data_IF_236757103556
#
_entry.id   IF_236757103556
#
_cell.length_a   1.000
_cell.length_b   1.000
_cell.length_c   1.000
_cell.angle_alpha   90.00
_cell.angle_beta   90.00
_cell.angle_gamma   90.00
#
_symmetry.space_group_name_H-M   'P 1'
#
loop_
_entity.id
_entity.type
_entity.pdbx_description
1 polymer ?
#
# COMPACT_ATOMS: atom_id res chain seq x y z
N UNK A 1 1.15 -28.78 -5.90
CA UNK A 1 2.06 -28.88 -4.53
C UNK A 1 3.37 -28.91 -4.67
N UNK A 2 3.62 -29.17 -6.37
CA UNK A 2 5.07 -29.11 -6.59
C UNK A 2 5.20 -27.24 -7.21
N UNK A 3 4.25 -26.68 -7.60
CA UNK A 3 4.49 -25.64 -8.34
C UNK A 3 4.39 -24.31 -7.20
N UNK A 4 3.45 -24.62 -6.18
CA UNK A 4 3.77 -23.34 -4.87
C UNK A 4 2.94 -22.42 -5.35
N UNK A 5 2.42 -22.79 -6.54
CA UNK A 5 1.53 -21.59 -7.02
C UNK A 5 0.30 -20.99 -6.14
N UNK A 6 -0.54 -20.16 -5.96
CA UNK A 6 -1.80 -20.18 -5.28
C UNK A 6 -2.77 -20.03 -6.43
N UNK A 7 -4.09 -20.80 -5.94
CA UNK A 7 -4.59 -21.35 -6.71
C UNK A 7 -5.79 -20.14 -6.14
N UNK A 8 -6.24 -19.98 -5.32
CA UNK A 8 -7.01 -19.02 -4.55
C UNK A 8 -6.33 -18.28 -3.56
N UNK A 9 -6.81 -17.42 -3.04
CA UNK A 9 -6.84 -15.94 -2.28
C UNK A 9 -7.82 -15.23 -1.98
N UNK A 10 -8.17 -14.92 -0.81
CA UNK A 10 -9.67 -14.38 -0.33
C UNK A 10 -9.32 -13.30 1.00
N UNK A 11 -9.47 -12.35 0.81
CA UNK A 11 -9.94 -11.40 1.32
C UNK A 11 -11.11 -10.79 1.96
N UNK A 12 -11.04 -11.47 3.60
CA UNK A 12 -12.16 -11.27 4.10
C UNK A 12 -12.21 -10.73 5.59
N UNK A 13 -13.09 -9.81 5.77
CA UNK A 13 -13.47 -9.06 6.97
C UNK A 13 -13.44 -9.63 8.57
N UNK A 14 -13.60 -8.97 9.40
CA UNK A 14 -14.19 -10.06 10.82
C UNK A 14 -15.08 -10.72 11.01
N UNK A 15 -16.21 -10.01 10.30
CA UNK A 15 -17.56 -10.53 9.72
C UNK A 15 -17.71 -11.53 9.14
N UNK A 16 -16.81 -11.82 8.22
CA UNK A 16 -16.86 -13.04 7.39
C UNK A 16 -17.27 -12.67 5.77
N UNK A 17 -16.97 -11.24 5.64
CA UNK A 17 -17.67 -10.53 4.69
C UNK A 17 -16.47 -10.71 3.18
N UNK A 18 -16.41 -11.44 2.26
CA UNK A 18 -15.60 -11.95 0.83
C UNK A 18 -15.44 -9.98 0.39
N UNK A 19 -14.04 -9.24 0.60
CA UNK A 19 -13.77 -7.96 -0.01
C UNK A 19 -13.12 -7.92 -1.10
N UNK A 20 -12.39 -9.35 -1.18
CA UNK A 20 -11.84 -9.66 -2.49
C UNK A 20 -11.55 -11.17 -2.76
N UNK A 21 -11.50 -11.56 -3.93
CA UNK A 21 -11.13 -12.81 -3.96
C UNK A 21 -9.78 -13.07 -5.63
N UNK A 22 -8.96 -13.29 -5.41
CA UNK A 22 -8.16 -13.96 -6.20
C UNK A 22 -8.45 -15.34 -7.08
N UNK A 23 -8.69 -15.92 -7.88
CA UNK A 23 -8.82 -17.38 -8.52
C UNK A 23 -8.13 -17.53 -9.78
N UNK A 24 -6.61 -18.36 -9.76
CA UNK A 24 -6.05 -19.10 -10.79
C UNK A 24 -7.58 -20.01 -11.72
N UNK A 25 -7.43 -19.12 -12.90
CA UNK A 25 -8.89 -20.27 -14.04
C UNK A 25 -8.07 -21.29 -14.65
N UNK A 26 -6.32 -20.71 -15.43
CA UNK A 26 -5.50 -21.70 -16.01
C UNK A 26 -4.37 -21.66 -15.17
N UNK A 27 -3.15 -22.62 -15.14
CA UNK A 27 -1.97 -22.70 -15.42
C UNK A 27 -0.88 -22.99 -15.87
N UNK A 28 -0.44 -23.02 -16.66
CA UNK A 28 0.89 -24.09 -17.41
C UNK A 28 2.31 -23.83 -16.59
N UNK A 29 2.73 -24.96 -16.54
CA UNK A 29 4.35 -25.75 -15.59
C UNK A 29 4.68 -25.97 -16.94
N UNK A 30 5.60 -25.50 -17.41
CA UNK A 30 6.35 -26.10 -18.46
C UNK A 30 7.45 -25.32 -18.97
N UNK A 31 8.71 -26.14 -19.64
CA UNK A 31 9.49 -24.96 -21.09
C UNK A 31 8.26 -24.67 -21.83
N UNK A 32 7.34 -25.45 -22.35
CA UNK A 32 6.21 -24.67 -23.23
C UNK A 32 5.93 -23.46 -23.11
N UNK A 33 6.30 -22.66 -21.67
CA UNK A 33 5.90 -20.97 -21.85
C UNK A 33 6.95 -20.29 -22.69
N UNK A 34 8.01 -21.08 -23.06
CA UNK A 34 8.84 -20.04 -24.08
C UNK A 34 8.30 -20.14 -25.27
N UNK A 35 7.71 -21.15 -25.51
CA UNK A 35 6.98 -20.76 -26.71
C UNK A 35 5.44 -20.23 -26.70
N UNK A 36 4.72 -19.92 -26.34
CA UNK A 36 3.26 -19.36 -26.01
C UNK A 36 4.44 -17.70 -25.60
N UNK A 37 5.31 -17.71 -25.15
CA UNK A 37 5.74 -16.37 -24.79
C UNK A 37 6.79 -15.87 -26.04
N UNK A 38 7.06 -16.67 -26.89
CA UNK A 38 7.45 -16.16 -28.42
C UNK A 38 6.57 -15.62 -29.38
N UNK A 39 5.07 -15.89 -29.15
CA UNK A 39 4.12 -15.44 -29.97
C UNK A 39 3.42 -14.23 -29.00
N UNK A 40 4.53 -13.56 -28.28
CA UNK A 40 3.78 -12.35 -27.97
C UNK A 40 5.26 -11.22 -28.11
N UNK A 41 6.06 -11.89 -29.02
CA UNK A 41 7.21 -10.76 -29.27
C UNK A 41 6.87 -9.74 -30.09
N UNK A 42 5.60 -9.93 -31.15
CA UNK A 42 5.24 -8.98 -31.76
C UNK A 42 3.99 -7.99 -31.32
N UNK A 43 3.77 -8.42 -29.96
CA UNK A 43 2.90 -7.36 -29.62
C UNK A 43 3.52 -6.52 -28.86
N UNK A 44 3.09 -5.55 -29.75
CA UNK A 44 3.31 -3.70 -29.13
C UNK A 44 2.40 -3.43 -27.81
N UNK A 45 3.36 -3.68 -26.73
CA UNK A 45 2.90 -3.21 -25.32
C UNK A 45 2.91 -1.94 -25.56
N UNK A 46 1.97 -1.01 -24.64
CA UNK A 46 1.85 0.13 -23.97
C UNK A 46 3.01 0.55 -23.57
N UNK A 47 3.20 1.75 -23.19
CA UNK A 47 4.47 2.54 -22.74
C UNK A 47 4.15 2.25 -21.13
N UNK A 48 5.38 2.09 -20.73
CA UNK A 48 4.77 1.66 -19.23
C UNK A 48 4.62 3.48 -18.27
N UNK A 49 4.29 3.54 -18.28
CA UNK A 49 3.57 5.01 -16.88
C UNK A 49 4.84 4.77 -16.12
N UNK A 50 5.85 5.67 -15.98
CA UNK A 50 7.28 5.53 -15.09
C UNK A 50 6.01 6.46 -14.10
N UNK A 51 5.66 6.41 -13.01
CA UNK A 51 5.89 7.07 -11.68
C UNK A 51 7.15 8.18 -11.57
N UNK A 52 7.11 9.21 -11.46
CA UNK A 52 7.85 9.88 -10.65
C UNK A 52 8.73 9.43 -9.82
N UNK A 53 10.03 8.91 -9.40
CA UNK A 53 10.69 8.33 -8.69
C UNK A 53 10.62 9.49 -7.60
N UNK A 54 10.07 9.55 -6.82
CA UNK A 54 10.08 10.50 -5.36
C UNK A 54 11.65 10.43 -4.54
N UNK A 55 12.22 11.51 -3.99
CA UNK A 55 13.35 11.86 -3.36
C UNK A 55 13.29 10.84 -1.93
N UNK A 56 14.27 9.25 -2.17
CA UNK A 56 14.43 8.47 -1.49
C UNK A 56 15.42 9.07 -0.38
N UNK A 57 14.24 9.29 0.43
CA UNK A 57 14.88 10.22 1.82
C UNK A 57 15.14 8.72 2.99
N UNK A 58 15.58 9.64 4.09
CA UNK A 58 14.97 8.84 5.40
C UNK A 58 14.11 8.98 6.21
N UNK A 59 12.81 8.58 6.84
CA UNK A 59 12.15 9.34 7.01
C UNK A 59 12.10 9.36 8.67
N UNK A 60 11.30 10.31 9.24
CA UNK A 60 11.20 10.54 10.59
C UNK A 60 10.15 9.71 11.23
N UNK A 61 9.71 9.04 10.61
CA UNK A 61 8.59 7.92 11.14
C UNK A 61 8.74 6.48 10.39
N UNK A 62 8.01 6.01 11.68
CA UNK A 62 7.91 4.11 10.88
C UNK A 62 6.54 3.72 11.19
N UNK A 63 6.28 2.54 11.17
CA UNK A 63 4.85 1.95 11.23
C UNK A 63 5.85 0.92 12.26
N UNK A 64 4.65 0.86 13.66
CA UNK A 64 5.10 0.04 14.41
C UNK A 64 4.56 -1.15 14.71
N UNK A 65 3.54 -1.14 13.85
CA UNK A 65 2.66 -2.75 13.66
C UNK A 65 2.04 -2.87 12.14
N UNK A 66 2.53 -3.53 11.49
CA UNK A 66 2.07 -4.38 9.73
C UNK A 66 1.29 -5.81 10.44
N UNK A 67 0.34 -6.00 9.53
CA UNK A 67 -0.04 -7.67 9.28
C UNK A 67 0.80 -8.32 9.38
N UNK A 68 0.60 -9.89 9.41
CA UNK A 68 2.01 -10.77 8.88
C UNK A 68 1.72 -10.92 7.58
N UNK A 69 2.69 -11.32 6.53
CA UNK A 69 3.37 -11.63 5.58
C UNK A 69 3.45 -9.94 4.60
N UNK A 70 2.89 -9.07 5.56
CA UNK A 70 3.40 -7.69 4.84
C UNK A 70 4.60 -7.78 4.59
N UNK A 71 5.75 -6.73 3.56
CA UNK A 71 6.63 -6.32 3.67
C UNK A 71 6.43 -4.52 3.02
N UNK A 72 7.57 -4.18 4.04
CA UNK A 72 7.36 -2.68 3.26
C UNK A 72 8.23 -2.76 1.81
N UNK A 73 7.42 -1.75 0.87
CA UNK A 73 8.08 -1.54 -0.16
C UNK A 73 9.15 0.21 0.13
N UNK A 74 9.90 0.60 -1.34
CA UNK A 74 10.45 2.30 -1.29
C UNK A 74 9.77 2.74 -0.74
N UNK A 75 10.29 3.66 0.39
CA UNK A 75 9.60 5.38 0.87
C UNK A 75 9.29 6.47 -0.03
N UNK A 76 8.29 7.13 -0.61
CA UNK A 76 8.23 8.00 -1.12
C UNK A 76 8.38 9.34 -0.42
N UNK A 77 8.79 10.39 -1.54
CA UNK A 77 8.24 11.97 -1.03
C UNK A 77 8.05 12.37 -2.25
N UNK A 78 7.27 12.93 -2.18
CA UNK A 78 6.61 14.31 -3.28
C UNK A 78 5.63 14.95 -2.93
N UNK A 79 5.77 16.18 -3.90
CA UNK A 79 5.02 17.46 -3.54
C UNK A 79 3.29 17.04 -4.05
N UNK A 80 2.61 16.98 -3.12
CA UNK A 80 1.19 17.11 -3.58
C UNK A 80 0.63 18.28 -4.75
N UNK A 81 0.34 18.22 -5.88
CA UNK A 81 -0.11 19.24 -6.75
C UNK A 81 -0.99 20.04 -6.27
N UNK A 82 -2.01 19.44 -5.37
CA UNK A 82 -2.97 20.36 -5.24
C UNK A 82 -3.02 21.14 -3.93
N UNK A 83 -2.70 20.45 -2.77
CA UNK A 83 -2.49 21.32 -1.52
C UNK A 83 -1.05 21.77 -1.55
N UNK A 84 0.09 21.84 -2.41
CA UNK A 84 1.45 22.08 -2.17
C UNK A 84 2.09 21.47 -1.30
N UNK A 85 1.83 20.78 -0.47
CA UNK A 85 2.04 19.90 0.99
C UNK A 85 2.98 19.06 0.21
N UNK A 86 4.11 18.92 1.24
CA UNK A 86 5.15 17.29 1.00
C UNK A 86 4.57 16.17 1.60
N UNK A 87 4.49 15.16 0.69
CA UNK A 87 3.71 13.65 1.37
C UNK A 87 4.78 12.65 1.47
N UNK A 88 4.82 12.10 2.57
CA UNK A 88 5.81 10.59 2.32
C UNK A 88 4.86 9.68 2.67
N UNK A 89 5.41 8.49 1.51
CA UNK A 89 4.28 7.05 1.62
C UNK A 89 5.08 6.08 1.73
N UNK A 90 4.70 5.22 1.97
CA UNK A 90 5.01 4.35 1.90
C UNK A 90 4.15 2.72 1.80
N UNK A 91 4.67 2.27 0.88
CA UNK A 91 3.95 0.87 0.45
C UNK A 91 4.16 -0.31 0.98
N UNK A 92 2.86 -1.02 1.22
CA UNK A 92 3.09 -2.20 1.85
C UNK A 92 2.56 -3.54 1.27
N UNK A 93 2.69 -4.60 1.09
CA UNK A 93 2.70 -5.88 0.18
C UNK A 93 2.76 -7.07 0.58
N UNK A 94 2.00 -8.08 0.60
CA UNK A 94 2.18 -9.71 0.93
C UNK A 94 2.47 -9.95 -0.51
N UNK A 95 2.26 -9.34 -2.10
CA UNK A 95 2.12 -9.96 -3.06
C UNK A 95 0.46 -10.42 -3.49
N UNK A 96 0.13 -10.06 -3.03
CA UNK A 96 -1.52 -10.28 -3.57
C UNK A 96 -2.74 -8.95 -3.11
N UNK A 97 -2.48 -8.64 -2.03
CA UNK A 97 -2.55 -6.90 -1.23
C UNK A 97 -2.05 -6.34 -1.06
N UNK A 98 -2.43 -5.06 -0.77
CA UNK A 98 -1.36 -3.67 -0.50
C UNK A 98 -2.39 -2.31 0.12
N UNK A 99 -1.42 -2.00 1.09
CA UNK A 99 -1.89 -1.03 1.53
C UNK A 99 -0.41 -0.03 1.69
N UNK A 100 -1.12 1.33 1.66
CA UNK A 100 -0.19 2.71 1.90
C UNK A 100 -0.27 3.30 3.02
N UNK A 101 0.41 3.50 3.31
CA UNK A 101 0.88 4.72 4.34
C UNK A 101 1.13 6.18 4.04
N UNK A 102 0.40 7.20 3.98
CA UNK A 102 0.73 8.57 4.00
C UNK A 102 1.19 9.20 5.57
N UNK A 103 2.22 10.35 5.35
CA UNK A 103 2.45 10.77 6.06
C UNK A 103 2.43 12.19 5.99
N UNK A 104 1.83 13.68 6.21
CA UNK A 104 1.78 14.85 5.74
C UNK A 104 1.83 15.77 7.15
N UNK A 105 1.87 16.84 6.70
CA UNK A 105 1.44 18.04 7.87
C UNK A 105 0.14 18.54 8.30
N UNK A 106 -0.66 18.25 9.37
CA UNK A 106 -1.61 18.83 9.67
C UNK A 106 -1.83 20.22 9.41
N UNK A 107 -2.76 20.11 8.47
CA UNK A 107 -3.42 21.36 7.84
C UNK A 107 -5.25 21.91 7.97
N UNK A 108 -5.31 23.34 7.67
CA UNK A 108 -6.95 22.85 7.45
C UNK A 108 -7.80 21.76 6.66
N UNK A 109 -7.16 21.53 5.74
CA UNK A 109 -7.84 20.03 5.12
C UNK A 109 -7.79 18.91 5.39
N UNK A 110 -6.85 18.35 6.94
CA UNK A 110 -6.84 17.38 7.01
C UNK A 110 -8.21 16.38 6.97
N UNK A 111 -8.22 15.45 6.56
CA UNK A 111 -9.43 14.31 7.07
C UNK A 111 -9.67 14.02 8.39
N UNK A 112 -9.29 15.02 9.31
CA UNK A 112 -9.63 14.92 10.74
C UNK A 112 -10.44 13.25 11.23
N UNK A 113 -9.59 12.68 11.06
CA UNK A 113 -9.92 11.05 12.16
C UNK A 113 -11.05 10.33 11.22
N UNK A 114 -11.19 10.51 9.65
CA UNK A 114 -12.17 10.13 8.89
C UNK A 114 -12.16 8.73 8.88
N UNK A 115 -13.09 7.81 8.56
CA UNK A 115 -12.96 6.62 8.31
C UNK A 115 -13.97 6.22 7.13
N UNK A 116 -13.46 6.02 5.94
CA UNK A 116 -13.84 5.68 4.44
C UNK A 116 -13.71 4.34 4.21
N UNK A 117 -15.17 3.55 3.67
CA UNK A 117 -14.87 2.13 3.17
C UNK A 117 -15.66 2.35 1.84
N UNK A 118 -15.27 2.18 0.55
CA UNK A 118 -15.31 2.00 -0.61
C UNK A 118 -15.52 0.34 -0.92
N UNK A 119 -16.50 -0.28 -1.14
CA UNK A 119 -15.72 -1.70 -1.58
C UNK A 119 -15.14 -2.44 -0.47
N UNK A 120 -14.12 -3.18 -1.29
CA UNK A 120 -12.69 -3.43 -0.33
C UNK A 120 -11.60 -2.81 -0.06
N UNK A 121 -11.71 -1.29 -0.54
CA UNK A 121 -10.95 -0.40 0.02
C UNK A 121 -10.96 0.20 1.15
N UNK A 122 -10.25 0.52 1.97
CA UNK A 122 -10.37 1.47 2.96
C UNK A 122 -9.54 2.35 3.29
N UNK A 123 -10.23 3.61 3.69
CA UNK A 123 -8.78 4.83 4.17
C UNK A 123 -9.74 5.15 5.28
N UNK A 124 -7.89 4.98 6.04
CA UNK A 124 -8.44 5.52 7.58
C UNK A 124 -7.56 6.99 7.76
N UNK A 125 -8.23 7.75 7.88
CA UNK A 125 -7.60 9.37 8.49
C UNK A 125 -7.23 9.24 10.10
N UNK A 126 -6.07 9.48 10.66
CA UNK A 126 -5.68 9.14 11.94
C UNK A 126 -4.63 10.88 12.13
N UNK A 127 -4.78 11.98 12.94
CA UNK A 127 -4.41 13.12 13.24
C UNK A 127 -3.22 12.69 14.72
N UNK A 128 -1.69 12.69 14.94
CA UNK A 128 -1.21 12.96 15.83
C UNK A 128 -0.50 13.41 15.63
N UNK A 129 -0.30 14.75 16.56
CA UNK A 129 0.76 16.50 16.78
C UNK A 129 0.36 16.72 15.64
N UNK A 130 1.33 17.13 15.23
CA UNK A 130 1.14 18.15 13.82
C UNK A 130 1.29 17.51 13.04
N UNK A 131 0.83 15.86 12.34
CA UNK A 131 1.11 15.34 11.35
C UNK A 131 -0.37 14.51 11.19
N UNK A 132 -1.17 14.89 9.74
CA UNK A 132 -1.89 13.57 9.40
C UNK A 132 -1.29 12.31 8.74
N UNK A 133 -2.00 11.03 9.65
CA UNK A 133 -1.40 9.53 8.68
C UNK A 133 -2.79 9.23 8.35
N UNK A 134 -2.72 8.84 7.01
CA UNK A 134 -3.66 8.29 6.12
C UNK A 134 -3.45 7.14 5.68
N UNK A 135 -4.14 6.06 6.06
CA UNK A 135 -4.17 4.70 5.43
C UNK A 135 -4.82 4.54 4.45
N UNK A 136 -4.40 3.56 3.47
CA UNK A 136 -5.11 3.63 2.21
C UNK A 136 -5.18 2.06 1.44
N UNK A 137 -5.79 1.35 1.62
CA UNK A 137 -5.55 -0.11 0.87
C UNK A 137 -6.65 -0.95 0.66
N UNK A 138 -6.48 -2.06 0.62
CA UNK A 138 -7.55 -2.94 0.40
C UNK A 138 -7.34 -4.08 1.55
N UNK A 139 -7.24 -3.77 2.81
CA UNK A 139 -7.36 -4.10 3.81
C UNK A 139 -9.04 -3.82 5.05
N UNK A 140 -9.01 -4.51 5.90
CA UNK A 140 -10.11 -4.28 6.76
C UNK A 140 -9.80 -2.48 7.68
N UNK A 141 -10.90 -1.79 8.01
CA UNK A 141 -11.08 -1.01 8.75
C UNK A 141 -10.39 -0.71 9.88
N UNK A 142 -10.90 -1.99 10.68
CA UNK A 142 -9.82 -2.04 11.63
C UNK A 142 -8.35 -2.31 12.13
N UNK A 143 -7.92 -3.08 10.91
CA UNK A 143 -6.56 -3.41 10.49
C UNK A 143 -6.06 -1.88 10.19
N UNK A 144 -6.81 -1.48 9.29
CA UNK A 144 -6.07 0.30 8.72
C UNK A 144 -6.21 1.43 9.98
N UNK A 145 -7.11 1.25 11.28
CA UNK A 145 -7.08 1.74 12.42
C UNK A 145 -5.86 1.69 13.18
N UNK A 146 -5.52 0.24 13.69
CA UNK A 146 -4.15 -0.52 14.12
C UNK A 146 -2.84 0.30 13.56
N UNK A 147 -2.60 -0.15 12.38
CA UNK A 147 -1.84 0.60 11.69
C UNK A 147 -1.24 2.10 11.86
N UNK A 148 -2.06 2.72 11.59
CA UNK A 148 -2.92 4.04 11.58
C UNK A 148 -1.78 4.65 13.02
N UNK A 149 -2.45 4.21 14.24
CA UNK A 149 -2.00 4.61 15.63
C UNK A 149 -0.57 3.61 15.98
N UNK A 150 -0.31 2.90 15.57
CA UNK A 150 1.13 2.57 15.96
C UNK A 150 2.37 3.42 14.61
N UNK A 151 1.87 3.81 13.97
CA UNK A 151 2.83 5.14 13.42
C UNK A 151 3.55 5.89 14.77
N UNK A 152 5.10 5.79 14.63
CA UNK A 152 5.56 6.53 15.66
C UNK A 152 6.51 7.83 14.52
N UNK A 153 7.24 8.83 15.28
CA UNK A 153 7.82 10.11 15.24
C UNK A 153 9.40 9.95 15.59
N UNK A 154 10.42 9.59 15.50
CA UNK A 154 11.60 10.08 15.23
C UNK A 154 12.02 11.36 16.20
N UNK A 155 12.03 11.58 17.51
CA UNK A 155 12.39 13.19 17.80
C UNK A 155 13.81 12.94 17.21
N UNK A 156 14.05 13.74 16.78
CA UNK A 156 15.31 14.31 16.46
C UNK A 156 14.85 15.74 17.32
N UNK A 157 16.04 15.02 17.95
CA UNK A 157 17.29 16.50 19.14
C UNK A 157 17.88 17.43 18.58
N UNK A 158 17.32 18.78 18.18
CA UNK A 158 17.62 19.55 17.94
C UNK A 158 18.95 19.82 18.90
N UNK A 159 20.02 19.65 17.97
CA UNK A 159 21.53 20.04 18.99
C UNK A 159 21.26 22.24 18.57
N UNK A 160 21.09 22.21 19.66
CA UNK A 160 21.48 23.83 20.58
C UNK A 160 23.27 23.55 20.10
#
# INVERSE_FOLDING_TARGET
EKSKLPLRADLVDRDGEMLEQYRTISYTVNPKIAELMSGLQDVQLPAVLTMPKGDIGTSNWQVGWIPEGFEPNELNRYRMAVTNQMVESQLYSDGLFSFSVYVSNKDEHSLKGQLVRQGRRTLHSFVSGQHEISVVGDIPPTTAQRIAQSVTFNVTKSKQ
#
